data_IF_096458517667
#
_entry.id   IF_096458517667
#
_cell.length_a   1.000
_cell.length_b   1.000
_cell.length_c   1.000
_cell.angle_alpha   90.00
_cell.angle_beta   90.00
_cell.angle_gamma   90.00
#
_symmetry.space_group_name_H-M   'P 1'
#
loop_
_entity.id
_entity.type
_entity.pdbx_description
1 polymer ?
#
# COMPACT_ATOMS: atom_id res chain seq x y z
N UNK A 1 1.48 2.62 -6.87
CA UNK A 1 2.05 4.32 -6.71
C UNK A 1 1.96 5.01 -5.11
N UNK A 2 2.63 5.55 -5.07
CA UNK A 2 2.87 6.77 -4.10
C UNK A 2 1.82 7.18 -4.26
N UNK A 3 1.17 8.16 -3.25
CA UNK A 3 0.35 9.01 -2.63
C UNK A 3 0.24 10.35 -3.25
N UNK A 4 1.55 10.89 -2.21
CA UNK A 4 1.79 12.10 -2.63
C UNK A 4 1.81 12.78 -3.94
N UNK A 5 2.29 12.32 -4.76
CA UNK A 5 2.59 12.89 -5.93
C UNK A 5 1.40 13.46 -6.60
N UNK A 6 0.03 12.78 -6.17
CA UNK A 6 -0.85 13.03 -6.82
C UNK A 6 -2.53 13.14 -6.36
N UNK A 7 -3.26 14.08 -6.70
CA UNK A 7 -4.31 14.23 -5.90
C UNK A 7 -5.32 12.69 -5.76
N UNK A 8 -6.31 12.41 -5.01
CA UNK A 8 -6.60 11.60 -4.93
C UNK A 8 -7.76 10.86 -6.00
N UNK A 9 -8.88 12.34 -6.10
CA UNK A 9 -9.53 12.48 -7.46
C UNK A 9 -8.52 12.11 -8.87
N UNK A 10 -7.56 12.80 -9.16
CA UNK A 10 -6.74 12.50 -10.13
C UNK A 10 -6.59 10.89 -10.52
N UNK A 11 -5.99 10.42 -9.29
CA UNK A 11 -5.65 8.97 -9.46
C UNK A 11 -6.74 7.71 -9.50
N UNK A 12 -8.29 8.56 -8.98
CA UNK A 12 -9.30 7.61 -9.06
C UNK A 12 -9.99 7.41 -10.67
N UNK A 13 -9.41 8.88 -11.44
CA UNK A 13 -9.84 8.82 -12.47
C UNK A 13 -9.16 8.10 -13.64
N UNK A 14 -7.50 7.66 -13.34
CA UNK A 14 -6.75 7.17 -13.79
C UNK A 14 -6.80 5.55 -13.80
N UNK A 15 -7.24 5.37 -12.05
CA UNK A 15 -7.61 3.61 -12.21
C UNK A 15 -8.33 3.28 -12.42
N UNK A 16 -9.99 4.40 -12.88
CA UNK A 16 -11.22 4.22 -13.43
C UNK A 16 -10.75 3.16 -15.22
N UNK A 17 -10.01 4.57 -15.54
CA UNK A 17 -9.33 4.05 -16.80
C UNK A 17 -9.17 2.89 -17.66
N UNK A 18 -8.04 2.64 -16.72
CA UNK A 18 -6.98 1.42 -16.66
C UNK A 18 -8.09 0.37 -16.52
N UNK A 19 -8.73 0.34 -15.78
CA UNK A 19 -10.24 -0.90 -15.26
C UNK A 19 -10.95 -0.97 -16.07
N UNK A 20 -11.35 -0.33 -17.24
CA UNK A 20 -12.07 0.01 -17.79
C UNK A 20 -11.44 -0.63 -19.19
N UNK A 21 -9.89 -0.27 -19.13
CA UNK A 21 -9.19 -0.90 -20.40
C UNK A 21 -8.84 -2.30 -19.88
N UNK A 22 -8.41 -2.63 -18.59
CA UNK A 22 -8.26 -3.90 -18.42
C UNK A 22 -9.59 -4.60 -18.64
N UNK A 23 -10.92 -4.30 -19.01
CA UNK A 23 -11.82 -5.46 -18.55
C UNK A 23 -12.18 -5.64 -17.18
N UNK A 24 -12.14 -5.04 -16.35
CA UNK A 24 -12.09 -5.64 -14.67
C UNK A 24 -10.82 -6.23 -14.48
N UNK A 25 -10.19 -6.44 -15.17
CA UNK A 25 -8.60 -7.58 -15.18
C UNK A 25 -7.65 -6.29 -13.70
N UNK A 26 -8.20 -5.16 -12.94
CA UNK A 26 -7.03 -4.60 -12.71
C UNK A 26 -7.35 -4.53 -10.68
N UNK A 27 -6.32 -4.19 -10.59
CA UNK A 27 -6.07 -3.63 -9.15
C UNK A 27 -5.43 -2.89 -8.75
N UNK A 28 -5.79 -1.81 -8.01
CA UNK A 28 -4.66 -0.62 -7.75
C UNK A 28 -4.20 -0.67 -6.13
N UNK A 29 -2.67 -0.40 -6.23
CA UNK A 29 -1.55 -0.45 -5.46
C UNK A 29 -0.98 0.77 -5.04
N UNK A 30 -1.84 1.22 -3.76
CA UNK A 30 -0.93 2.63 -3.07
C UNK A 30 -0.42 2.40 -2.24
N UNK A 31 0.71 3.38 -2.12
CA UNK A 31 1.54 3.60 -0.33
C UNK A 31 1.81 4.59 0.05
N UNK A 32 2.64 4.86 1.15
CA UNK A 32 3.02 6.22 1.27
C UNK A 32 4.63 6.65 0.77
N UNK A 33 5.28 5.10 0.54
CA UNK A 33 6.80 5.22 0.08
C UNK A 33 7.59 6.14 0.83
N UNK A 34 8.47 6.50 0.89
CA UNK A 34 9.71 6.67 1.89
C UNK A 34 9.85 7.78 2.13
N UNK A 35 9.77 8.83 3.50
CA UNK A 35 10.43 10.14 3.54
C UNK A 35 11.59 10.43 2.72
N UNK A 36 12.52 9.45 2.80
CA UNK A 36 13.93 9.81 1.57
C UNK A 36 13.54 10.41 -0.15
N UNK A 37 12.63 9.71 -0.35
CA UNK A 37 11.81 9.78 -1.74
C UNK A 37 10.96 10.58 -1.75
N UNK A 38 9.89 10.66 -0.78
CA UNK A 38 8.93 12.14 -0.77
C UNK A 38 9.87 13.25 -0.63
N UNK A 39 10.70 13.53 0.31
CA UNK A 39 11.02 15.19 0.16
C UNK A 39 12.46 14.70 -0.10
N UNK A 40 13.24 14.54 -0.18
CA UNK A 40 14.72 14.65 -1.19
C UNK A 40 14.63 14.55 -2.35
N UNK A 41 13.78 13.33 -2.99
CA UNK A 41 13.71 13.01 -4.59
C UNK A 41 12.52 13.88 -5.05
N UNK A 42 11.52 14.17 -4.67
CA UNK A 42 10.39 14.69 -4.94
C UNK A 42 9.72 16.21 -4.62
N UNK A 43 10.80 16.57 -3.24
CA UNK A 43 10.69 17.81 -2.83
C UNK A 43 9.01 18.23 -2.13
N UNK A 44 8.41 16.91 -1.86
CA UNK A 44 6.97 16.95 -1.56
C UNK A 44 7.15 16.73 0.13
N UNK A 45 6.41 17.01 0.74
CA UNK A 45 5.96 16.51 2.47
C UNK A 45 5.79 15.43 2.42
N UNK A 46 5.96 14.69 3.73
CA UNK A 46 6.39 13.32 4.33
C UNK A 46 5.12 13.58 5.75
N UNK A 47 5.46 14.64 6.38
CA UNK A 47 4.25 14.69 7.22
C UNK A 47 3.32 14.27 7.48
N UNK A 48 2.95 13.33 8.60
CA UNK A 48 1.59 12.92 9.01
C UNK A 48 1.33 11.75 7.99
N UNK A 49 2.08 10.94 7.87
CA UNK A 49 2.05 10.20 6.77
C UNK A 49 0.46 9.11 6.79
N UNK A 50 0.49 8.64 8.32
CA UNK A 50 -0.67 8.12 8.61
C UNK A 50 -2.16 8.57 8.12
N UNK A 51 -2.42 10.16 8.50
CA UNK A 51 -3.59 10.83 8.54
C UNK A 51 -3.76 11.47 6.93
N UNK A 52 -2.33 11.69 6.06
CA UNK A 52 -2.87 11.84 4.81
C UNK A 52 -2.86 10.35 3.98
N UNK A 53 -2.77 9.23 4.39
CA UNK A 53 -3.44 7.65 3.89
C UNK A 53 -5.17 8.32 4.18
N UNK A 54 -5.19 8.24 5.14
CA UNK A 54 -6.84 7.93 5.43
C UNK A 54 -7.32 9.21 4.98
N UNK A 55 -6.99 10.72 5.15
CA UNK A 55 -7.95 11.53 4.03
C UNK A 55 -7.70 11.31 2.65
N UNK A 56 -6.73 10.96 2.79
CA UNK A 56 -6.79 10.12 0.75
C UNK A 56 -7.96 9.13 0.71
N UNK A 57 -7.81 8.14 1.51
CA UNK A 57 -9.06 7.01 1.22
C UNK A 57 -10.15 7.29 1.19
N UNK A 58 -10.43 8.56 2.32
CA UNK A 58 -11.94 9.03 2.05
C UNK A 58 -12.23 9.93 0.65
N UNK A 59 -11.42 10.23 -0.24
CA UNK A 59 -11.64 10.79 -1.32
C UNK A 59 -11.46 9.52 -2.25
N UNK A 60 -10.85 8.62 -2.66
CA UNK A 60 -10.41 7.51 -3.28
C UNK A 60 -11.03 6.51 -3.16
N UNK A 61 -11.52 5.69 -2.13
CA UNK A 61 -12.62 4.58 -1.84
C UNK A 61 -13.56 4.53 -2.88
N UNK A 62 -14.64 5.92 -2.42
CA UNK A 62 -16.04 6.08 -2.87
C UNK A 62 -15.51 6.64 -4.61
N UNK A 63 -14.71 7.37 -5.19
CA UNK A 63 -14.60 7.55 -6.60
C UNK A 63 -14.28 5.99 -6.53
N UNK A 64 -13.48 5.00 -6.81
CA UNK A 64 -13.02 3.61 -6.95
C UNK A 64 -14.81 3.04 -6.98
N UNK A 65 -15.47 3.53 -5.84
CA UNK A 65 -16.92 2.43 -5.99
C UNK A 65 -17.60 3.13 -7.03
N UNK A 66 -17.57 3.79 -7.86
CA UNK A 66 -17.97 4.76 -8.60
C UNK A 66 -19.17 5.78 -8.16
N UNK A 67 -18.86 6.56 -7.33
CA UNK A 67 -19.84 7.29 -6.04
C UNK A 67 -19.23 8.87 -5.92
N UNK A 68 -19.80 9.33 -5.79
CA UNK A 68 -19.34 10.39 -5.65
C UNK A 68 -18.48 11.25 -4.25
N UNK A 69 -17.35 11.52 -3.74
CA UNK A 69 -16.50 12.08 -2.74
C UNK A 69 -17.33 13.54 -2.50
N UNK A 70 -17.20 13.35 -1.33
CA UNK A 70 -17.56 14.79 -0.30
C UNK A 70 -16.98 14.75 0.53
N UNK A 71 -15.46 15.00 0.41
CA UNK A 71 -14.61 15.22 1.91
C UNK A 71 -14.03 16.64 2.23
N UNK A 72 -13.68 17.15 3.13
CA UNK A 72 -12.92 18.36 3.59
C UNK A 72 -11.78 17.89 4.80
N UNK A 73 -10.99 17.74 4.39
CA UNK A 73 -9.60 17.13 5.71
C UNK A 73 -8.87 18.85 5.85
N UNK A 74 -7.80 18.10 6.31
CA UNK A 74 -6.89 18.89 6.67
C UNK A 74 -5.70 19.38 5.49
N UNK A 75 -5.48 18.13 5.00
CA UNK A 75 -5.05 17.72 3.79
C UNK A 75 -5.07 17.55 2.18
N UNK A 76 -6.03 17.16 2.29
CA UNK A 76 -7.30 16.74 1.38
C UNK A 76 -8.21 17.61 1.07
N UNK A 77 -9.10 17.91 0.32
CA UNK A 77 -10.30 18.43 0.41
C UNK A 77 -11.03 17.43 -1.19
N UNK A 78 -12.11 17.27 -1.46
CA UNK A 78 -13.01 17.00 -2.85
C UNK A 78 -14.17 17.00 -2.82
N UNK A 79 -14.90 17.43 -3.48
CA UNK A 79 -16.21 17.75 -4.07
C UNK A 79 -16.43 17.23 -5.37
N UNK A 80 -15.79 16.10 -5.76
CA UNK A 80 -15.71 15.63 -7.34
C UNK A 80 -16.72 14.11 -7.29
N UNK A 81 -17.11 13.67 -8.78
CA UNK A 81 -17.93 12.91 -9.32
C UNK A 81 -17.72 12.40 -10.67
N UNK A 82 -17.03 11.11 -10.22
CA UNK A 82 -16.49 10.31 -12.06
C UNK A 82 -17.34 9.30 -12.65
N UNK A 83 -17.41 9.89 -14.06
CA UNK A 83 -18.29 8.64 -14.52
C UNK A 83 -17.31 7.83 -15.51
N UNK A 84 -16.64 6.68 -15.28
CA UNK A 84 -16.19 6.03 -16.31
C UNK A 84 -16.29 4.60 -17.15
N UNK A 85 -17.14 4.98 -18.35
CA UNK A 85 -17.39 3.99 -19.07
C UNK A 85 -16.63 2.68 -18.88
N UNK A 86 -17.53 1.31 -18.20
CA UNK A 86 -17.30 0.25 -18.59
C UNK A 86 -15.96 0.10 -17.69
N UNK A 87 -15.87 0.91 -16.67
CA UNK A 87 -14.98 0.70 -15.53
C UNK A 87 -15.35 -0.45 -14.50
N UNK A 88 -15.26 -1.49 -13.81
CA UNK A 88 -15.25 -2.36 -13.27
C UNK A 88 -15.53 -1.54 -11.67
N UNK A 89 -16.57 -1.41 -11.06
CA UNK A 89 -16.97 -0.58 -9.99
C UNK A 89 -17.62 -1.65 -8.53
N UNK A 90 -17.01 -1.59 -7.41
CA UNK A 90 -15.79 -1.25 -7.45
C UNK A 90 -14.12 -1.59 -7.86
N UNK A 91 -12.81 -0.77 -7.78
CA UNK A 91 -11.73 -1.29 -8.29
C UNK A 91 -11.25 -1.70 -7.30
N UNK A 92 -10.82 -2.65 -7.17
CA UNK A 92 -10.28 -2.95 -5.82
C UNK A 92 -8.77 -2.64 -5.53
N UNK A 93 -9.07 -2.43 -4.14
CA UNK A 93 -7.95 -1.65 -4.15
C UNK A 93 -6.85 -2.13 -2.73
N UNK A 94 -5.51 -2.11 -2.79
CA UNK A 94 -4.21 -2.80 -2.30
C UNK A 94 -3.31 -1.70 -1.42
N UNK A 95 -3.37 -1.58 -0.37
CA UNK A 95 -2.40 -0.61 0.51
C UNK A 95 -0.99 -1.01 1.08
N UNK A 96 0.05 -0.83 0.83
CA UNK A 96 1.15 -1.02 1.24
C UNK A 96 1.27 -0.67 2.62
N UNK A 97 1.68 -1.53 3.58
CA UNK A 97 1.01 -1.59 4.81
C UNK A 97 2.10 -2.29 5.59
N UNK A 98 3.22 -2.05 6.89
CA UNK A 98 4.00 -3.10 7.18
C UNK A 98 3.46 -2.39 9.11
N UNK A 99 3.26 -1.44 9.44
CA UNK A 99 3.35 -0.91 10.49
C UNK A 99 1.59 -1.12 11.25
N UNK A 100 1.16 -1.09 12.44
CA UNK A 100 -0.36 -1.35 13.14
C UNK A 100 -1.35 0.03 12.44
N UNK A 101 -0.55 0.71 12.41
CA UNK A 101 -1.54 2.19 12.41
C UNK A 101 -2.02 2.05 10.39
N UNK A 102 -0.78 1.51 9.66
CA UNK A 102 -1.52 1.77 8.24
C UNK A 102 -2.44 0.05 8.08
N UNK A 103 -1.95 -0.80 8.59
CA UNK A 103 -3.02 -2.33 8.91
C UNK A 103 -3.99 -2.03 9.41
N UNK A 104 -3.81 -1.20 10.27
CA UNK A 104 -5.68 -0.62 10.20
C UNK A 104 -6.05 0.24 9.50
N UNK A 105 -5.56 0.75 8.67
CA UNK A 105 -6.17 1.79 7.88
C UNK A 105 -6.07 0.70 6.43
N UNK A 106 -5.30 -0.12 6.00
CA UNK A 106 -5.54 -1.07 4.90
C UNK A 106 -6.96 -2.11 5.18
N UNK A 107 -7.08 -2.64 6.26
CA UNK A 107 -8.34 -3.72 6.88
C UNK A 107 -9.73 -2.61 7.03
N UNK A 108 -9.39 -1.68 7.45
CA UNK A 108 -10.78 -0.89 7.41
C UNK A 108 -11.31 -0.27 5.99
N UNK A 109 -10.21 0.12 4.81
CA UNK A 109 -10.97 0.88 3.97
C UNK A 109 -9.97 0.52 2.61
N UNK A 110 -9.53 -1.11 2.23
CA UNK A 110 -9.38 -1.56 1.26
C UNK A 110 -9.41 -3.49 0.94
N UNK A 111 -9.46 -3.48 0.16
CA UNK A 111 -9.55 -5.14 -0.20
C UNK A 111 -7.90 -6.40 -0.12
N UNK A 112 -6.88 -5.42 1.00
CA UNK A 112 -5.60 -6.06 1.22
C UNK A 112 -4.71 -5.16 1.51
N UNK A 113 -3.20 -5.63 1.97
CA UNK A 113 -2.30 -5.04 2.02
C UNK A 113 -0.97 -5.76 0.58
N UNK A 114 0.08 -4.92 0.33
CA UNK A 114 1.00 -5.86 -0.20
C UNK A 114 2.55 -5.17 0.36
N UNK A 115 3.14 -6.48 0.43
CA UNK A 115 4.12 -6.78 1.54
C UNK A 115 5.59 -7.09 0.58
N UNK A 116 6.88 -6.36 1.29
CA UNK A 116 7.80 -6.48 0.88
C UNK A 116 8.72 -6.82 1.71
N UNK A 117 9.90 -7.41 1.73
CA UNK A 117 11.23 -8.00 2.61
C UNK A 117 10.11 -8.15 4.49
N UNK A 118 9.38 -8.85 3.89
CA UNK A 118 8.33 -9.12 5.31
C UNK A 118 8.30 -10.69 5.34
N UNK A 119 8.68 -11.74 6.33
CA UNK A 119 9.17 -12.82 6.84
C UNK A 119 7.72 -13.36 6.52
N UNK A 120 7.80 -14.97 6.19
CA UNK A 120 6.30 -16.02 6.52
C UNK A 120 6.03 -15.86 8.56
N UNK A 121 6.94 -15.69 9.11
CA UNK A 121 6.71 -15.55 10.91
C UNK A 121 5.95 -14.11 10.79
N UNK A 122 6.55 -13.09 11.21
CA UNK A 122 6.05 -11.74 10.93
C UNK A 122 4.71 -11.66 9.81
N UNK A 123 4.93 -12.33 9.01
CA UNK A 123 3.21 -12.28 8.40
C UNK A 123 2.00 -13.13 9.18
N UNK A 124 2.62 -14.46 9.40
CA UNK A 124 1.31 -14.58 10.10
C UNK A 124 1.30 -14.53 11.73
N UNK A 125 2.23 -14.00 12.27
CA UNK A 125 2.35 -13.48 13.52
C UNK A 125 1.92 -12.07 14.30
N UNK A 126 1.71 -11.21 12.95
CA UNK A 126 2.10 -9.53 12.87
C UNK A 126 1.01 -9.37 11.81
N UNK A 127 1.09 -9.18 10.56
CA UNK A 127 0.29 -8.40 9.12
C UNK A 127 -1.32 -9.42 9.23
N UNK A 128 -1.08 -10.53 9.46
CA UNK A 128 -2.33 -11.50 8.96
C UNK A 128 -3.15 -10.90 10.08
N UNK A 129 -3.13 -11.26 11.31
CA UNK A 129 -3.98 -10.81 12.47
C UNK A 129 -4.70 -9.31 12.70
N UNK A 130 -3.54 -8.52 12.31
CA UNK A 130 -3.87 -6.91 12.52
C UNK A 130 -4.66 -6.60 11.43
N UNK A 131 -4.40 -6.72 10.13
CA UNK A 131 -5.14 -6.40 9.28
C UNK A 131 -6.45 -7.30 9.10
N UNK A 132 -6.82 -8.44 9.56
CA UNK A 132 -7.81 -8.83 10.13
C UNK A 132 -9.19 -8.72 10.87
N UNK A 133 -8.56 -8.05 11.95
CA UNK A 133 -9.20 -7.79 13.30
C UNK A 133 -9.63 -6.59 12.64
N UNK A 134 -8.97 -5.52 11.99
CA UNK A 134 -9.53 -4.09 11.87
C UNK A 134 -10.08 -4.28 10.49
N UNK A 135 -10.49 -5.44 9.86
CA UNK A 135 -11.38 -5.46 8.67
C UNK A 135 -12.62 -6.21 9.31
N UNK A 136 -12.43 -6.88 10.15
CA UNK A 136 -13.41 -7.34 11.07
C UNK A 136 -14.17 -6.52 11.97
N UNK A 137 -13.54 -5.45 12.21
CA UNK A 137 -13.82 -4.35 13.22
C UNK A 137 -14.96 -3.39 12.40
N UNK A 138 -14.68 -3.54 11.21
CA UNK A 138 -14.88 -2.57 10.13
C UNK A 138 -16.54 -3.03 9.13
N UNK A 139 -16.89 -4.49 9.54
CA UNK A 139 -17.75 -5.19 8.90
C UNK A 139 -17.21 -5.43 7.18
N UNK A 140 -16.05 -5.66 7.24
CA UNK A 140 -15.59 -5.68 5.79
C UNK A 140 -15.38 -7.35 5.87
N UNK A 141 -15.04 -7.93 4.41
CA UNK A 141 -14.77 -9.41 4.30
C UNK A 141 -13.02 -9.52 4.89
N UNK A 142 -12.39 -10.61 4.77
CA UNK A 142 -11.25 -10.85 4.63
C UNK A 142 -10.48 -10.75 3.89
N UNK A 143 -9.02 -9.47 4.18
CA UNK A 143 -8.92 -8.79 3.12
C UNK A 143 -7.29 -9.92 2.73
N UNK A 144 -6.85 -9.88 1.40
CA UNK A 144 -5.82 -10.18 1.01
C UNK A 144 -4.73 -9.95 1.63
N UNK A 145 -3.44 -10.60 1.65
CA UNK A 145 -2.06 -10.74 2.02
C UNK A 145 -1.09 -11.03 0.95
N UNK A 146 -0.66 -10.44 0.25
CA UNK A 146 0.10 -10.11 -1.06
C UNK A 146 1.66 -9.69 -0.20
N UNK A 147 2.17 -11.33 -0.74
CA UNK A 147 3.38 -11.67 0.00
C UNK A 147 4.34 -11.23 -1.26
N UNK A 148 5.68 -9.97 -1.76
CA UNK A 148 6.40 -9.82 -2.44
C UNK A 148 8.15 -10.35 -2.08
N UNK A 149 8.59 -11.40 -3.09
CA UNK A 149 10.36 -11.80 -2.55
C UNK A 149 11.01 -11.89 -3.81
N UNK A 150 12.30 -11.44 -3.46
CA UNK A 150 12.82 -11.31 -4.11
C UNK A 150 13.21 -13.01 -4.63
N UNK A 151 13.26 -13.29 -6.20
CA UNK A 151 13.47 -14.29 -6.51
C UNK A 151 14.44 -14.82 -7.13
N UNK A 152 15.56 -15.86 -7.46
CA UNK A 152 16.95 -15.37 -8.30
C UNK A 152 17.38 -17.35 -8.40
N UNK A 153 17.05 -17.72 -10.03
CA UNK A 153 17.58 -18.89 -10.35
C UNK A 153 19.12 -18.87 -10.48
N UNK A 154 19.46 -19.81 -9.54
CA UNK A 154 20.92 -19.37 -9.10
C UNK A 154 22.04 -21.02 -9.77
N UNK A 155 23.40 -21.31 -9.94
CA UNK A 155 23.95 -22.67 -9.78
C UNK A 155 24.82 -21.78 -8.38
N UNK A 156 24.91 -20.60 -8.22
CA UNK A 156 26.09 -20.09 -7.31
C UNK A 156 25.15 -18.90 -6.60
N UNK A 157 24.47 -20.19 -5.08
CA UNK A 157 23.18 -19.88 -4.26
C UNK A 157 24.28 -18.53 -3.12
N UNK A 158 25.36 -19.24 -2.88
CA UNK A 158 26.18 -18.01 -1.87
C UNK A 158 26.49 -16.71 -2.20
N UNK A 159 27.55 -16.59 -3.50
CA UNK A 159 27.69 -15.10 -4.27
C UNK A 159 26.44 -14.52 -4.62
N UNK A 160 25.04 -15.26 -4.77
CA UNK A 160 24.11 -14.53 -4.93
C UNK A 160 23.65 -14.01 -4.07
N UNK A 161 23.09 -14.95 -2.45
CA UNK A 161 22.99 -14.08 -1.44
C UNK A 161 23.62 -12.80 -1.54
N UNK A 162 25.04 -12.94 -1.35
CA UNK A 162 25.93 -11.97 -1.09
C UNK A 162 25.80 -10.76 -1.61
N UNK A 163 25.86 -10.68 -2.90
CA UNK A 163 25.21 -9.45 -3.65
C UNK A 163 23.81 -9.51 -3.94
N UNK A 164 22.54 -9.86 -3.39
CA UNK A 164 21.57 -9.53 -2.99
C UNK A 164 21.35 -9.06 -1.79
N UNK A 165 21.89 -9.21 -0.84
CA UNK A 165 22.10 -8.82 0.54
C UNK A 165 22.75 -7.17 0.18
N UNK A 166 23.92 -7.47 -0.82
CA UNK A 166 24.50 -5.54 -0.88
C UNK A 166 23.43 -4.69 -1.59
N UNK A 167 22.66 -5.22 -2.46
CA UNK A 167 21.97 -4.24 -3.30
C UNK A 167 20.28 -4.37 -2.13
N UNK A 168 20.09 -5.11 -1.40
CA UNK A 168 19.06 -4.72 -0.38
C UNK A 168 19.43 -4.47 1.03
N UNK A 169 20.71 -4.35 1.17
CA UNK A 169 21.01 -3.56 2.68
C UNK A 169 20.34 -1.87 3.00
N UNK A 170 19.75 -1.03 2.09
CA UNK A 170 19.65 0.33 1.64
C UNK A 170 18.04 -0.08 2.87
N UNK A 171 17.59 -1.28 2.49
CA UNK A 171 15.74 -1.60 3.44
C UNK A 171 16.29 -1.92 5.06
N UNK A 172 17.44 -2.33 4.99
CA UNK A 172 17.83 -2.29 6.52
C UNK A 172 17.81 -1.25 7.85
N UNK A 173 17.87 -0.14 6.54
CA UNK A 173 18.34 1.33 7.20
C UNK A 173 17.18 1.94 7.38
N UNK A 174 15.77 1.56 6.40
CA UNK A 174 14.38 2.00 6.73
C UNK A 174 13.75 1.49 7.96
N UNK A 175 13.35 2.65 8.95
CA UNK A 175 12.59 1.94 10.17
C UNK A 175 11.36 1.21 10.11
N UNK A 176 10.36 1.04 8.83
CA UNK A 176 9.47 0.30 8.58
C UNK A 176 9.59 -1.29 8.44
N UNK A 177 11.23 -1.41 7.30
CA UNK A 177 11.31 -2.75 7.24
C UNK A 177 12.34 -3.21 8.42
N UNK A 178 13.48 -2.37 9.04
CA UNK A 178 13.65 -2.91 10.03
C UNK A 178 13.06 -2.97 11.71
N UNK A 179 11.48 -2.90 11.98
CA UNK A 179 10.55 -3.38 12.46
C UNK A 179 10.45 -4.49 12.04
N UNK A 180 10.43 -5.25 10.84
CA UNK A 180 10.00 -6.38 10.32
C UNK A 180 11.26 -7.09 10.33
N UNK A 181 11.83 -6.79 9.92
CA UNK A 181 13.00 -7.85 10.14
C UNK A 181 13.50 -8.46 11.77
N UNK A 182 13.29 -7.45 12.45
CA UNK A 182 13.55 -7.48 13.65
C UNK A 182 12.22 -8.56 14.41
N UNK A 183 11.13 -8.32 13.90
CA UNK A 183 10.48 -9.25 14.71
C UNK A 183 10.10 -10.61 13.70
N UNK A 184 11.16 -10.82 12.74
CA UNK A 184 11.46 -11.93 11.72
C UNK A 184 12.38 -12.30 12.79
N UNK A 185 13.48 -12.05 13.62
CA UNK A 185 15.07 -12.04 14.20
C UNK A 185 15.82 -12.32 13.33
N UNK A 186 15.76 -11.44 11.24
CA UNK A 186 16.43 -11.16 10.80
C UNK A 186 17.66 -10.14 11.64
N UNK A 187 18.82 -10.58 10.96
CA UNK A 187 19.95 -9.76 11.49
C UNK A 187 20.23 -8.28 9.70
N UNK A 188 19.71 -8.99 8.86
CA UNK A 188 19.75 -7.82 7.27
C UNK A 188 18.75 -8.67 6.57
N UNK A 189 18.72 -7.88 5.35
CA UNK A 189 17.88 -7.93 4.17
C UNK A 189 17.81 -9.70 3.71
#
# INVERSE_FOLDING_TARGET
TPVQPRHPSALAQQALTASALARGRFTLGIGLSHKVVIEDALGLSYAKPAKTMEEYLEILAPLLAGEDAAYKGDIYCSKYALGVKDAANPVPLIIAALGPMMLELAGRHSDGTCLWMTGARTIAQHVVPAIRDAAASAGRPAPRVIAGFPVVLTDDPDGTREKVNQILQVYGQLPSYRAMMDREGAASP
#
